data_IF_214487085479
#
_entry.id   IF_214487085479
#
_cell.length_a   1.000
_cell.length_b   1.000
_cell.length_c   1.000
_cell.angle_alpha   90.00
_cell.angle_beta   90.00
_cell.angle_gamma   90.00
#
_symmetry.space_group_name_H-M   'P 1'
#
loop_
_entity.id
_entity.type
_entity.pdbx_description
1 polymer ?
#
# COMPACT_ATOMS: atom_id res chain seq x y z
N UNK A 1 -24.63 6.21 -12.96
CA UNK A 1 -25.47 5.03 -13.42
C UNK A 1 -24.26 3.82 -12.85
N UNK A 2 -24.89 2.74 -12.79
CA UNK A 2 -24.55 1.53 -12.39
C UNK A 2 -24.07 0.98 -13.84
N UNK A 3 -22.36 0.56 -13.98
CA UNK A 3 -21.57 0.39 -14.88
C UNK A 3 -21.90 -0.82 -15.78
N UNK A 4 -22.03 -1.60 -14.81
CA UNK A 4 -21.70 -2.96 -14.85
C UNK A 4 -23.53 -4.19 -14.07
N UNK A 5 -23.69 -5.08 -15.29
CA UNK A 5 -24.96 -5.70 -14.45
C UNK A 5 -24.57 -6.36 -13.54
N UNK A 6 -25.37 -6.70 -12.95
CA UNK A 6 -25.76 -7.86 -11.99
C UNK A 6 -24.77 -9.69 -11.94
N UNK A 7 -24.98 -9.82 -13.21
CA UNK A 7 -23.68 -10.85 -13.28
C UNK A 7 -22.16 -10.41 -13.27
N UNK A 8 -22.80 -9.43 -14.44
CA UNK A 8 -21.18 -8.64 -14.48
C UNK A 8 -20.63 -8.95 -13.13
N UNK A 9 -20.98 -7.58 -11.87
CA UNK A 9 -20.68 -7.75 -10.72
C UNK A 9 -20.63 -8.93 -9.77
N UNK A 10 -21.20 -9.71 -10.07
CA UNK A 10 -21.01 -10.82 -9.55
C UNK A 10 -19.50 -11.86 -9.99
N UNK A 11 -19.60 -11.88 -11.15
CA UNK A 11 -18.51 -12.41 -12.03
C UNK A 11 -16.96 -11.88 -11.63
N UNK A 12 -16.98 -10.30 -11.43
CA UNK A 12 -15.99 -9.63 -11.01
C UNK A 12 -15.77 -9.93 -9.63
N UNK A 13 -16.52 -9.98 -8.83
CA UNK A 13 -16.40 -9.87 -7.09
C UNK A 13 -15.82 -11.23 -6.98
N UNK A 14 -16.17 -12.84 -7.75
CA UNK A 14 -15.70 -14.06 -7.72
C UNK A 14 -14.26 -13.73 -8.30
N UNK A 15 -13.85 -12.76 -9.08
CA UNK A 15 -12.30 -12.60 -9.34
C UNK A 15 -11.39 -12.14 -8.18
N UNK A 16 -12.06 -11.28 -7.67
CA UNK A 16 -11.17 -10.58 -6.85
C UNK A 16 -10.66 -11.56 -5.82
N UNK A 17 -8.96 -11.16 -5.99
CA UNK A 17 -7.90 -12.53 -5.05
C UNK A 17 -7.77 -11.35 -3.92
N UNK A 18 -7.10 -12.34 -2.85
CA UNK A 18 -7.03 -11.13 -1.55
C UNK A 18 -5.20 -11.22 -1.20
N UNK A 19 -4.31 -11.89 -2.17
CA UNK A 19 -2.95 -12.72 -2.88
C UNK A 19 -2.53 -12.32 -3.98
N UNK A 20 -1.34 -12.26 -4.01
CA UNK A 20 -0.60 -12.26 -6.16
C UNK A 20 -1.52 -12.17 -6.79
N UNK A 21 -2.03 -10.50 -6.43
CA UNK A 21 -2.78 -9.68 -7.36
C UNK A 21 -1.60 -9.28 -8.37
N UNK A 22 -2.09 -9.01 -9.59
CA UNK A 22 -1.57 -8.24 -10.91
C UNK A 22 -0.56 -7.35 -10.60
N UNK A 23 -1.35 -6.11 -9.41
CA UNK A 23 -0.34 -5.36 -9.09
C UNK A 23 0.53 -5.35 -7.98
N UNK A 24 0.93 -6.43 -7.00
CA UNK A 24 1.53 -7.03 -6.46
C UNK A 24 2.37 -7.73 -7.03
N UNK A 25 1.98 -8.80 -7.93
CA UNK A 25 3.30 -9.16 -8.88
C UNK A 25 3.90 -8.23 -9.75
N UNK A 26 3.04 -7.17 -9.92
CA UNK A 26 4.16 -6.20 -10.71
C UNK A 26 4.85 -5.15 -10.23
N UNK A 27 5.04 -4.56 -8.91
CA UNK A 27 6.05 -4.23 -8.43
C UNK A 27 6.96 -5.23 -7.59
N UNK A 28 6.48 -6.35 -7.53
CA UNK A 28 7.67 -7.23 -7.04
C UNK A 28 8.68 -7.62 -8.24
N UNK A 29 8.55 -7.88 -9.25
CA UNK A 29 9.41 -7.90 -10.57
C UNK A 29 9.94 -6.79 -10.53
N UNK A 30 9.78 -5.35 -10.60
CA UNK A 30 10.46 -4.32 -10.70
C UNK A 30 11.25 -4.31 -9.57
N UNK A 31 10.67 -4.94 -8.17
CA UNK A 31 11.91 -4.46 -7.22
C UNK A 31 12.96 -5.98 -6.97
N UNK A 32 12.66 -6.48 -7.78
CA UNK A 32 13.61 -8.12 -8.36
C UNK A 32 14.48 -6.76 -9.34
N UNK A 33 14.17 -6.82 -10.07
CA UNK A 33 14.72 -6.18 -11.64
C UNK A 33 16.11 -5.00 -11.00
N UNK A 34 15.37 -4.21 -10.38
CA UNK A 34 16.06 -3.20 -9.08
C UNK A 34 17.20 -3.80 -8.05
N UNK A 35 17.22 -5.26 -8.34
CA UNK A 35 17.95 -5.75 -6.76
C UNK A 35 17.29 -5.89 -5.71
N UNK A 36 16.42 -5.62 -5.24
CA UNK A 36 15.91 -5.28 -3.89
C UNK A 36 15.54 -6.76 -3.41
N UNK A 37 15.78 -6.86 -2.50
CA UNK A 37 15.10 -8.47 -1.77
C UNK A 37 13.60 -8.18 -0.54
N UNK A 38 13.30 -8.78 -0.96
CA UNK A 38 11.98 -8.18 0.23
C UNK A 38 11.51 -9.82 0.42
N UNK A 39 10.37 -9.80 1.76
CA UNK A 39 9.63 -10.62 1.84
C UNK A 39 7.79 -9.99 1.61
N UNK A 40 7.02 -11.55 1.16
CA UNK A 40 6.00 -11.07 1.12
C UNK A 40 4.82 -11.45 2.32
N UNK A 41 3.83 -11.06 1.72
CA UNK A 41 2.79 -11.63 2.87
C UNK A 41 3.29 -11.60 4.38
N UNK A 42 3.84 -10.88 4.78
CA UNK A 42 4.44 -10.81 5.89
C UNK A 42 3.94 -10.47 7.31
N UNK A 43 3.10 -11.64 7.90
CA UNK A 43 2.54 -12.05 8.68
C UNK A 43 2.96 -11.56 10.31
N UNK A 44 4.03 -11.18 9.94
CA UNK A 44 4.51 -10.74 11.80
C UNK A 44 4.37 -9.57 12.19
N UNK A 45 4.40 -8.48 10.74
CA UNK A 45 3.67 -7.32 11.03
C UNK A 45 2.37 -6.46 10.89
N UNK A 46 1.72 -6.48 11.94
CA UNK A 46 -0.11 -5.28 11.73
C UNK A 46 0.31 -5.11 10.38
N UNK A 47 -0.94 -5.52 10.13
CA UNK A 47 -2.25 -5.50 8.58
C UNK A 47 -1.37 -6.28 7.53
N UNK A 48 -0.28 -6.68 7.69
CA UNK A 48 0.29 -7.94 7.02
C UNK A 48 0.74 -7.18 5.67
N UNK A 49 1.72 -6.37 5.45
CA UNK A 49 1.89 -5.74 4.42
C UNK A 49 2.03 -6.49 3.00
N UNK A 50 1.88 -6.56 2.25
CA UNK A 50 1.95 -7.04 0.66
C UNK A 50 3.43 -7.34 0.43
N UNK A 51 4.54 -6.33 0.99
CA UNK A 51 6.05 -6.43 0.55
C UNK A 51 6.55 -5.51 1.77
N UNK A 52 7.87 -6.53 2.03
CA UNK A 52 8.28 -5.71 3.40
C UNK A 52 9.76 -5.58 2.51
N UNK A 53 10.35 -4.50 2.75
CA UNK A 53 12.03 -4.54 2.50
C UNK A 53 12.44 -4.72 4.19
N UNK A 54 12.84 -5.61 4.75
CA UNK A 54 13.27 -5.90 6.31
C UNK A 54 14.70 -5.15 7.11
N UNK A 55 15.24 -5.30 5.38
CA UNK A 55 17.06 -4.33 5.82
C UNK A 55 16.59 -2.73 5.94
N UNK A 56 15.63 -2.50 5.16
CA UNK A 56 15.46 -0.82 5.13
C UNK A 56 14.32 -0.59 6.07
N UNK A 57 13.50 -1.36 6.80
CA UNK A 57 12.40 -1.66 7.99
C UNK A 57 11.08 -1.00 7.03
N UNK A 58 10.83 -0.94 5.80
CA UNK A 58 9.62 -0.57 4.76
C UNK A 58 8.91 -1.27 4.36
N UNK A 59 7.93 -0.91 5.32
CA UNK A 59 6.28 -1.89 4.74
C UNK A 59 5.88 -1.23 3.28
N UNK A 60 5.46 -2.30 2.10
CA UNK A 60 4.49 -1.90 1.58
C UNK A 60 3.71 -2.25 1.36
N UNK A 61 2.43 -1.16 1.12
CA UNK A 61 1.02 -1.60 0.46
C UNK A 61 0.77 -1.39 -0.90
N UNK A 62 0.02 -2.72 -1.38
CA UNK A 62 -0.92 -2.04 -3.11
C UNK A 62 -1.86 -2.26 -2.64
N UNK A 63 -2.78 -1.25 -2.26
CA UNK A 63 -4.03 -0.69 -2.26
C UNK A 63 -4.96 -0.39 -3.83
N UNK A 64 -6.20 -1.07 -3.41
CA UNK A 64 -7.21 -0.76 -4.91
C UNK A 64 -7.62 0.16 -4.42
N UNK A 65 -7.79 0.86 -5.29
CA UNK A 65 -8.71 2.44 -5.32
C UNK A 65 -9.98 2.34 -4.41
N UNK A 66 -10.80 1.16 -5.00
CA UNK A 66 -12.45 1.15 -4.48
C UNK A 66 -12.31 0.82 -2.71
N UNK A 67 -11.89 -0.20 -2.10
CA UNK A 67 -11.80 -0.46 -1.32
C UNK A 67 -10.84 -0.24 -0.20
N UNK A 68 -10.21 1.06 -0.18
CA UNK A 68 -9.43 1.77 0.56
C UNK A 68 -10.00 3.23 0.41
N UNK A 69 -10.76 3.53 -0.57
CA UNK A 69 -12.02 4.35 -1.21
C UNK A 69 -10.62 5.69 -1.46
N UNK A 70 -9.77 5.80 -2.62
CA UNK A 70 -8.57 6.17 -3.09
C UNK A 70 -9.82 7.52 -3.52
N UNK A 71 -9.52 9.03 -3.15
CA UNK A 71 -10.52 10.13 -3.49
C UNK A 71 -12.08 9.95 -2.85
N UNK A 72 -12.03 9.83 -1.95
CA UNK A 72 -13.10 9.26 -0.86
C UNK A 72 -14.27 10.41 -0.95
N UNK A 73 -13.81 11.42 -1.08
CA UNK A 73 -15.14 12.79 -1.52
C UNK A 73 -15.81 12.40 -2.75
N UNK A 74 -15.26 12.41 -3.43
CA UNK A 74 -15.53 11.16 -4.95
C UNK A 74 -16.35 10.10 -5.02
N UNK A 75 -15.44 9.41 -4.45
CA UNK A 75 -16.37 8.02 -4.24
C UNK A 75 -17.32 8.12 -3.43
N UNK A 76 -17.68 8.84 -2.18
CA UNK A 76 -18.59 8.70 -1.18
C UNK A 76 -19.97 8.86 -1.65
N UNK A 77 -20.24 10.12 -2.39
CA UNK A 77 -21.47 10.46 -3.54
C UNK A 77 -21.85 9.73 -4.24
N UNK A 78 -20.76 8.70 -4.77
CA UNK A 78 -21.21 7.40 -6.34
C UNK A 78 -21.42 6.52 -5.32
N UNK A 79 -21.62 6.10 -4.29
CA UNK A 79 -21.81 4.94 -3.56
C UNK A 79 -23.16 5.44 -3.05
N UNK A 80 -23.44 6.80 -2.87
CA UNK A 80 -25.32 6.84 -2.00
C UNK A 80 -25.96 7.04 -2.83
N UNK A 81 -25.25 6.83 -4.06
CA UNK A 81 -26.77 7.07 -5.20
C UNK A 81 -26.36 5.15 -5.89
N UNK A 82 -25.63 4.41 -5.23
CA UNK A 82 -25.46 2.73 -5.85
C UNK A 82 -26.58 2.46 -4.76
N UNK A 83 -26.45 0.99 -5.13
CA UNK A 83 -27.30 -0.24 -4.33
C UNK A 83 -26.39 -0.26 -3.23
N UNK A 84 -27.01 -0.85 -1.95
CA UNK A 84 -26.09 -1.14 -1.10
C UNK A 84 -25.48 -0.36 -0.48
N UNK A 85 -25.51 1.32 -0.57
CA UNK A 85 -24.75 2.50 0.10
C UNK A 85 -24.20 2.63 1.32
N UNK A 86 -25.04 1.83 2.44
CA UNK A 86 -24.59 1.98 3.94
C UNK A 86 -23.66 0.81 3.57
N UNK A 87 -23.98 -0.20 3.12
CA UNK A 87 -23.06 -1.08 3.67
C UNK A 87 -22.00 -0.80 3.08
N UNK A 88 -21.69 0.01 2.13
CA UNK A 88 -20.61 0.07 1.02
C UNK A 88 -19.61 1.28 1.72
N UNK A 89 -20.50 2.49 1.93
CA UNK A 89 -20.05 3.48 3.23
C UNK A 89 -19.22 3.11 4.40
N UNK A 90 -20.07 2.23 4.94
CA UNK A 90 -19.46 1.67 6.19
C UNK A 90 -18.37 0.56 6.10
N UNK A 91 -18.23 -0.33 5.24
CA UNK A 91 -17.27 -1.12 4.67
C UNK A 91 -16.15 -0.35 4.64
N UNK A 92 -16.23 0.26 3.55
CA UNK A 92 -15.06 1.66 3.22
C UNK A 92 -14.61 2.39 4.32
N UNK A 93 -15.09 2.86 4.86
CA UNK A 93 -14.79 3.86 6.45
C UNK A 93 -14.10 3.17 7.05
N UNK A 94 -14.85 1.82 7.45
CA UNK A 94 -14.25 0.79 8.72
C UNK A 94 -12.37 0.63 7.97
N UNK A 95 -12.15 0.16 6.15
CA UNK A 95 -11.20 -0.31 6.01
C UNK A 95 -10.03 1.13 6.31
N UNK A 96 -10.72 2.46 5.81
CA UNK A 96 -9.70 3.49 5.93
C UNK A 96 -9.59 3.55 7.77
N UNK A 97 -9.79 3.16 8.22
CA UNK A 97 -9.82 4.06 9.97
C UNK A 97 -8.74 2.49 10.31
N UNK A 98 -9.28 1.06 9.74
CA UNK A 98 -8.16 -0.11 10.05
C UNK A 98 -7.06 0.25 9.29
N UNK A 99 -6.64 0.93 8.06
CA UNK A 99 -5.49 1.16 7.38
C UNK A 99 -4.59 2.35 8.14
N UNK A 100 -5.31 3.36 9.05
CA UNK A 100 -4.67 4.30 9.91
C UNK A 100 -3.98 3.95 10.75
N UNK A 101 -5.11 2.97 11.47
CA UNK A 101 -4.42 2.00 12.55
C UNK A 101 -3.40 1.51 12.69
N UNK A 102 -3.36 0.89 11.48
CA UNK A 102 -1.84 -0.32 11.15
C UNK A 102 -0.75 1.02 10.38
N UNK A 103 -1.04 1.75 10.37
CA UNK A 103 -0.06 2.59 9.77
C UNK A 103 0.89 3.51 11.16
N UNK A 104 -0.10 3.75 12.31
CA UNK A 104 0.38 3.99 13.51
C UNK A 104 1.19 2.83 14.14
N UNK A 105 0.56 1.89 14.00
CA UNK A 105 1.18 0.67 14.94
C UNK A 105 2.53 0.64 14.31
N UNK A 106 2.75 0.32 12.79
CA UNK A 106 3.65 -0.17 11.82
C UNK A 106 4.76 1.43 11.88
N UNK A 107 4.28 2.31 11.81
CA UNK A 107 5.44 3.82 12.72
C UNK A 107 6.01 3.77 14.06
N UNK A 108 4.91 3.20 14.98
CA UNK A 108 5.52 2.68 16.43
C UNK A 108 6.67 2.18 16.33
N UNK A 109 6.56 0.87 15.67
CA UNK A 109 7.49 -0.16 15.69
C UNK A 109 9.07 -0.18 14.84
N UNK A 110 8.84 1.44 14.41
CA UNK A 110 9.97 2.00 13.37
C UNK A 110 10.38 1.64 12.04
N UNK A 111 8.88 1.53 11.38
CA UNK A 111 8.49 1.01 10.08
C UNK A 111 8.03 2.50 9.39
N UNK A 112 8.71 2.49 8.13
CA UNK A 112 8.65 3.50 6.97
C UNK A 112 7.21 2.89 6.25
N UNK A 113 6.01 3.21 6.64
CA UNK A 113 5.40 2.75 5.87
C UNK A 113 4.33 3.28 4.02
N UNK A 114 4.79 2.53 2.94
CA UNK A 114 4.41 2.99 1.76
C UNK A 114 3.74 2.69 1.68
N UNK A 115 2.17 3.16 0.66
CA UNK A 115 1.05 2.76 0.03
C UNK A 115 0.93 3.02 -1.34
N UNK A 116 0.89 2.69 -2.12
CA UNK A 116 0.76 2.45 -3.41
C UNK A 116 -0.75 2.02 -3.99
N UNK A 117 -1.34 3.25 -4.97
CA UNK A 117 -2.57 2.49 -5.68
C UNK A 117 -2.57 1.72 -6.99
N UNK A 118 -2.63 1.02 -7.12
CA UNK A 118 -2.79 -0.20 -7.73
C UNK A 118 -2.81 0.13 -9.37
N UNK A 119 -3.51 1.68 -9.71
CA UNK A 119 -3.64 2.12 -11.33
C UNK A 119 -2.37 2.22 -11.25
N UNK A 120 -1.26 3.08 -10.07
CA UNK A 120 -0.51 3.89 -9.95
C UNK A 120 0.58 2.60 -10.48
N UNK A 121 0.55 1.37 -9.77
CA UNK A 121 1.53 0.77 -9.76
C UNK A 121 1.65 -0.10 -11.05
N UNK A 122 0.27 0.02 -11.78
CA UNK A 122 0.07 -0.20 -12.77
C UNK A 122 0.55 0.65 -14.14
N UNK A 123 0.63 2.01 -14.28
CA UNK A 123 0.82 2.69 -15.15
C UNK A 123 2.39 3.22 -14.87
N UNK A 124 2.97 3.78 -13.50
CA UNK A 124 3.86 4.66 -13.46
C UNK A 124 4.55 3.52 -12.48
N UNK A 125 5.25 2.11 -12.69
CA UNK A 125 6.32 1.30 -11.87
C UNK A 125 6.92 2.01 -11.39
N UNK A 126 7.72 2.72 -12.39
CA UNK A 126 8.91 3.71 -12.47
C UNK A 126 9.16 4.16 -11.45
N UNK A 127 7.88 4.83 -11.05
CA UNK A 127 7.61 6.20 -10.12
C UNK A 127 7.60 5.37 -8.90
N UNK A 128 6.82 4.58 -8.77
CA UNK A 128 6.68 3.64 -7.61
C UNK A 128 7.89 2.91 -6.68
N UNK A 129 9.22 2.57 -7.87
CA UNK A 129 10.27 1.99 -7.49
C UNK A 129 11.04 3.42 -6.88
N UNK A 130 10.90 4.77 -7.63
CA UNK A 130 12.14 5.76 -7.15
C UNK A 130 11.44 6.52 -5.55
N UNK A 131 10.18 5.86 -5.14
CA UNK A 131 10.02 7.03 -4.17
C UNK A 131 10.65 5.67 -3.08
N UNK A 132 10.57 4.23 -3.20
CA UNK A 132 10.80 3.37 -2.41
C UNK A 132 12.47 3.55 -2.09
N UNK A 133 13.36 3.88 -3.24
CA UNK A 133 14.63 4.47 -3.20
C UNK A 133 15.06 5.39 -2.87
N UNK A 134 14.40 6.85 -2.64
CA UNK A 134 14.44 7.59 -2.10
C UNK A 134 14.45 7.47 -0.37
N UNK A 135 13.12 6.83 0.18
CA UNK A 135 13.17 6.40 1.14
C UNK A 135 14.27 5.87 1.69
N UNK A 136 15.23 4.89 0.80
CA UNK A 136 15.94 3.91 1.34
C UNK A 136 17.34 5.30 1.29
N UNK A 137 17.45 6.23 0.21
CA UNK A 137 18.53 7.04 0.21
C UNK A 137 18.21 8.17 1.70
N UNK A 138 17.28 8.43 2.19
CA UNK A 138 17.32 9.56 3.50
C UNK A 138 17.56 8.73 4.82
N UNK A 139 16.74 6.80 4.46
CA UNK A 139 17.23 6.61 5.75
C UNK A 139 18.81 6.40 5.86
N UNK A 140 19.72 6.04 4.60
CA UNK A 140 20.82 6.04 4.72
C UNK A 140 21.66 7.17 5.28
N UNK A 141 21.17 8.23 5.05
CA UNK A 141 21.92 9.51 5.07
C UNK A 141 21.46 9.97 6.47
N UNK A 142 20.82 9.81 6.94
CA UNK A 142 20.13 10.24 8.20
C UNK A 142 20.74 9.09 9.52
N UNK A 143 21.25 7.28 9.05
CA UNK A 143 22.43 6.86 9.85
C UNK A 143 23.76 7.64 9.72
N UNK A 144 24.04 7.97 8.72
CA UNK A 144 25.47 8.62 8.15
C UNK A 144 25.93 10.15 9.05
N UNK A 145 24.56 11.07 9.52
CA UNK A 145 24.67 11.97 9.96
C UNK A 145 25.34 11.67 11.69
N UNK A 146 24.29 11.09 11.74
CA UNK A 146 23.87 10.50 13.42
C UNK A 146 25.75 9.97 14.03
N UNK A 147 26.15 9.23 12.74
CA UNK A 147 27.81 8.59 13.08
C UNK A 147 28.51 9.65 12.82
N UNK A 148 28.35 10.82 12.20
CA UNK A 148 29.64 11.67 11.89
C UNK A 148 29.29 12.72 13.43
N UNK A 149 27.94 12.65 14.07
CA UNK A 149 28.25 13.93 15.03
C UNK A 149 28.26 13.10 16.09
N UNK A 150 28.35 11.89 16.35
CA UNK A 150 28.86 10.92 17.78
C UNK A 150 30.12 10.98 17.40
N UNK A 151 31.07 10.78 16.45
CA UNK A 151 32.48 11.26 16.00
C UNK A 151 32.79 12.09 16.77
N UNK A 152 32.53 13.33 16.61
CA UNK A 152 32.80 14.82 16.37
C UNK A 152 32.66 15.17 18.18
N UNK A 153 32.03 14.32 19.11
CA UNK A 153 31.53 15.13 20.30
C UNK A 153 32.70 13.79 21.32
N UNK A 154 33.72 12.99 20.67
CA UNK A 154 34.63 12.14 21.17
C UNK A 154 36.29 12.76 20.95
#
# INVERSE_FOLDING_TARGET
MDRLTKEQRHKNMKNIRSKDTSIELKLRKELWRCGYRYRKNYTELPGKPDIVLTKYKIAIFCDSEFFHGKDWEVLKPQLEKGKNADFWIEKISKNQQHDDDINKQLQFLGWTVIRFWGKDIMKKTDECIQVIEENIFEQKYNDYDIETEEISHV
#
